data_IF_339302180193
#
_entry.id   IF_339302180193
#
_cell.length_a   1.000
_cell.length_b   1.000
_cell.length_c   1.000
_cell.angle_alpha   90.00
_cell.angle_beta   90.00
_cell.angle_gamma   90.00
#
_symmetry.space_group_name_H-M   'P 1'
#
loop_
_entity.id
_entity.type
_entity.pdbx_description
1 polymer ?
#
# COMPACT_ATOMS: atom_id res chain seq x y z
N UNK A 1 -13.18 16.30 1.64
CA UNK A 1 -11.76 15.44 1.72
C UNK A 1 -12.42 14.30 2.16
N UNK A 2 -12.32 13.31 0.63
CA UNK A 2 -12.65 11.74 0.50
C UNK A 2 -11.38 11.05 1.82
N UNK A 3 -11.71 10.72 2.43
CA UNK A 3 -10.44 9.57 2.71
C UNK A 3 -10.31 8.33 1.84
N UNK A 4 -9.13 8.05 1.92
CA UNK A 4 -8.75 6.89 0.63
C UNK A 4 -9.31 5.50 1.14
N UNK A 5 -9.43 4.89 0.29
CA UNK A 5 -10.14 3.50 0.75
C UNK A 5 -9.47 2.83 1.23
N UNK A 6 -9.55 1.75 1.90
CA UNK A 6 -9.08 0.69 2.92
C UNK A 6 -8.97 -0.55 2.15
N UNK A 7 -7.59 -1.18 1.83
CA UNK A 7 -7.24 -2.38 2.05
C UNK A 7 -6.74 -2.99 2.64
N UNK A 8 -7.58 -3.95 3.54
CA UNK A 8 -7.33 -4.88 4.86
C UNK A 8 -6.89 -6.27 3.94
N UNK A 9 -5.69 -6.88 4.06
CA UNK A 9 -5.26 -7.64 3.56
C UNK A 9 -4.44 -8.60 4.92
N UNK A 10 -5.21 -8.54 6.21
CA UNK A 10 -5.08 -9.63 7.66
C UNK A 10 -5.48 -10.96 6.80
N UNK A 11 -6.83 -10.58 6.57
CA UNK A 11 -7.49 -12.00 6.24
C UNK A 11 -7.24 -12.93 4.56
N UNK A 12 -6.47 -12.10 4.06
CA UNK A 12 -6.44 -12.55 2.97
C UNK A 12 -4.76 -13.54 3.28
N UNK A 13 -4.96 -14.76 2.18
CA UNK A 13 -4.03 -15.67 2.01
C UNK A 13 -3.00 -15.08 1.63
N UNK A 14 -1.35 -15.53 2.61
CA UNK A 14 -0.25 -14.64 1.78
C UNK A 14 0.26 -14.72 0.44
N UNK A 15 -0.62 -15.72 -0.45
CA UNK A 15 0.23 -16.04 -1.38
C UNK A 15 -0.75 -14.75 -2.13
N UNK A 16 -2.08 -14.40 -2.11
CA UNK A 16 -2.73 -13.36 -2.94
C UNK A 16 -2.29 -12.05 -2.16
N UNK A 17 -2.32 -11.41 -0.90
CA UNK A 17 -1.98 -10.20 -0.62
C UNK A 17 -0.99 -9.64 -1.72
N UNK A 18 0.27 -10.19 -2.21
CA UNK A 18 0.86 -9.29 -3.05
C UNK A 18 0.61 -9.07 -4.61
N UNK A 19 -0.48 -9.72 -5.42
CA UNK A 19 -1.05 -9.66 -6.16
C UNK A 19 -2.41 -8.65 -5.90
N UNK A 20 -3.12 -8.76 -4.67
CA UNK A 20 -4.22 -7.91 -4.13
C UNK A 20 -3.59 -6.33 -4.31
N UNK A 21 -2.31 -6.04 -3.97
CA UNK A 21 -1.79 -4.84 -3.40
C UNK A 21 -1.30 -3.99 -4.64
N UNK A 22 -0.57 -4.78 -5.13
CA UNK A 22 -0.12 -4.31 -6.41
C UNK A 22 -1.77 -4.32 -7.59
N UNK A 23 -2.41 -4.51 -8.31
CA UNK A 23 -3.54 -4.69 -8.75
C UNK A 23 -4.08 -3.09 -8.06
N UNK A 24 -4.46 -3.03 -6.68
CA UNK A 24 -4.65 -2.25 -6.24
C UNK A 24 -4.10 -0.46 -6.73
N UNK A 25 -3.04 -0.82 -6.58
CA UNK A 25 -1.88 0.03 -6.83
C UNK A 25 -1.86 0.76 -8.36
N UNK A 26 -1.78 -0.14 -9.38
CA UNK A 26 -1.83 0.00 -10.84
C UNK A 26 -3.46 0.64 -11.57
N UNK A 27 -4.56 0.42 -10.46
CA UNK A 27 -5.92 1.05 -11.10
C UNK A 27 -6.11 2.45 -10.51
N UNK A 28 -5.01 2.91 -9.71
CA UNK A 28 -5.23 4.36 -9.00
C UNK A 28 -4.80 5.34 -9.99
N UNK A 29 -5.59 6.38 -9.73
CA UNK A 29 -5.49 7.64 -10.83
C UNK A 29 -4.75 8.23 -10.30
N UNK A 30 -3.39 9.46 -10.58
CA UNK A 30 -2.67 10.23 -10.31
C UNK A 30 -3.46 11.32 -9.04
N UNK A 31 -2.84 11.28 -8.31
CA UNK A 31 -3.09 11.71 -7.02
C UNK A 31 -3.68 11.30 -6.39
N UNK A 32 -3.94 9.83 -6.30
CA UNK A 32 -5.35 9.13 -5.75
C UNK A 32 -3.91 7.94 -4.67
N UNK A 33 -4.71 7.03 -3.51
CA UNK A 33 -4.17 6.28 -2.74
C UNK A 33 -5.04 5.49 -2.18
N UNK A 34 -4.43 4.58 -1.46
CA UNK A 34 -5.41 3.42 -0.60
C UNK A 34 -4.71 3.32 1.06
N UNK A 35 -5.23 3.16 1.85
CA UNK A 35 -4.54 2.68 3.04
C UNK A 35 -4.60 1.01 3.16
N UNK A 36 -3.13 0.33 2.93
CA UNK A 36 -2.89 -0.84 3.22
C UNK A 36 -2.88 -0.80 5.30
N UNK A 37 -3.45 -2.16 5.49
CA UNK A 37 -3.65 -2.60 6.59
C UNK A 37 -3.04 -4.05 6.56
N UNK A 38 -2.31 -4.27 7.66
CA UNK A 38 -1.07 -5.78 7.04
C UNK A 38 -1.13 -6.17 8.76
N UNK A 39 -0.63 -7.40 9.24
CA UNK A 39 -0.41 -7.83 10.57
C UNK A 39 0.85 -7.94 10.54
N UNK A 40 1.68 -7.51 9.77
CA UNK A 40 3.25 -7.10 9.41
C UNK A 40 3.72 -5.47 9.49
N UNK A 41 5.01 -5.87 9.20
CA UNK A 41 5.62 -4.34 9.03
C UNK A 41 5.61 -4.70 7.68
N UNK A 42 4.91 -3.68 5.94
CA UNK A 42 5.27 -4.10 4.70
C UNK A 42 6.35 -4.31 4.15
N UNK A 43 7.45 -3.64 5.11
CA UNK A 43 8.89 -3.18 4.48
C UNK A 43 9.46 -3.87 2.95
N UNK A 44 9.37 -5.26 3.01
CA UNK A 44 9.69 -6.09 1.79
C UNK A 44 9.03 -6.01 0.60
N UNK A 45 7.87 -5.07 0.64
CA UNK A 45 7.19 -4.88 -0.31
C UNK A 45 7.23 -3.15 -0.53
N UNK A 46 7.45 -2.28 0.15
CA UNK A 46 8.35 -0.86 -0.05
C UNK A 46 9.87 -1.26 -0.87
N UNK A 47 10.43 -1.93 -0.61
CA UNK A 47 11.64 -2.36 -1.31
C UNK A 47 11.50 -2.52 -2.76
N UNK A 48 10.33 -3.76 -2.83
CA UNK A 48 10.03 -3.92 -4.17
C UNK A 48 9.07 -2.65 -5.34
N UNK A 49 8.42 -1.67 -4.19
CA UNK A 49 7.77 -0.69 -5.33
C UNK A 49 9.44 0.34 -5.91
N UNK A 50 10.28 0.29 -4.27
CA UNK A 50 11.66 1.17 -5.06
C UNK A 50 12.16 0.69 -6.25
N UNK A 51 12.01 -0.32 -5.98
CA UNK A 51 13.10 -1.03 -7.53
C UNK A 51 12.04 -1.02 -8.63
N UNK A 52 10.66 -1.26 -8.78
CA UNK A 52 9.84 -1.48 -9.62
C UNK A 52 9.23 -0.11 -10.45
N UNK A 53 9.05 0.56 -9.28
CA UNK A 53 8.12 2.01 -9.56
C UNK A 53 9.06 3.33 -8.79
N UNK A 54 10.27 3.30 -9.02
CA UNK A 54 11.31 4.38 -8.13
C UNK A 54 10.32 6.06 -8.79
N UNK A 55 10.48 6.71 -8.05
CA UNK A 55 9.88 8.05 -7.97
C UNK A 55 7.85 8.14 -8.88
N UNK A 56 7.58 6.99 -8.69
CA UNK A 56 6.24 6.76 -8.57
C UNK A 56 5.03 6.15 -8.38
N UNK A 57 5.74 6.19 -7.10
CA UNK A 57 4.41 6.15 -5.58
C UNK A 57 4.82 7.09 -4.54
N UNK A 58 4.23 6.86 -3.94
CA UNK A 58 3.97 7.77 -2.24
C UNK A 58 4.11 6.34 -1.36
N UNK A 59 4.57 6.33 -0.37
CA UNK A 59 4.76 6.01 1.07
C UNK A 59 4.63 6.51 2.33
N UNK A 60 3.27 6.37 2.82
CA UNK A 60 3.65 6.65 4.34
C UNK A 60 2.84 5.94 5.18
N UNK A 61 3.72 5.90 6.46
CA UNK A 61 2.89 5.27 7.28
C UNK A 61 2.36 6.09 8.15
N UNK A 62 1.13 5.20 8.34
CA UNK A 62 0.06 5.72 9.31
C UNK A 62 0.27 4.98 10.79
N UNK A 63 0.37 4.35 10.86
CA UNK A 63 0.32 3.07 11.72
C UNK A 63 1.69 2.02 11.84
N UNK A 64 2.23 2.14 13.08
CA UNK A 64 3.34 1.03 13.26
C UNK A 64 3.65 0.46 14.09
N UNK A 65 2.43 -0.29 14.03
CA UNK A 65 2.75 -1.75 14.96
C UNK A 65 2.49 -1.82 16.25
N UNK A 66 2.80 -3.06 17.60
CA UNK A 66 2.49 -3.91 16.89
C UNK A 66 2.08 -4.98 16.54
N UNK A 67 0.55 -4.55 16.53
CA UNK A 67 -0.74 -4.74 16.54
C UNK A 67 -1.31 -4.87 15.06
N UNK A 68 -0.68 -4.08 14.85
CA UNK A 68 -1.69 -3.54 13.22
C UNK A 68 -0.51 -2.58 12.66
N UNK A 69 -0.68 -2.46 11.05
CA UNK A 69 0.40 -1.80 10.66
C UNK A 69 -0.24 -1.15 9.11
N UNK A 70 -0.32 0.07 9.68
CA UNK A 70 -1.04 0.79 8.62
C UNK A 70 0.00 1.57 7.26
N UNK A 71 -0.04 1.46 6.39
CA UNK A 71 0.67 2.17 5.11
C UNK A 71 -0.31 2.83 4.04
N UNK A 72 -0.54 4.83 4.05
CA UNK A 72 -0.71 4.70 2.57
C UNK A 72 0.07 5.10 1.63
N UNK A 73 -0.60 4.10 0.11
CA UNK A 73 0.35 4.09 -0.72
C UNK A 73 -0.22 4.47 -2.20
N UNK A 74 0.48 5.42 -2.71
CA UNK A 74 -0.30 6.30 -3.55
C UNK A 74 0.18 6.65 -4.66
N UNK A 75 -0.54 7.03 -5.55
CA UNK A 75 0.44 7.73 -6.89
C UNK A 75 0.28 8.89 -6.89
N UNK A 76 1.82 9.73 -7.41
CA UNK A 76 1.71 11.06 -7.45
C UNK A 76 0.71 12.08 -7.76
N UNK A 77 0.87 12.66 -7.64
CA UNK A 77 -0.58 13.70 -8.35
C UNK A 77 1.15 14.58 -9.69
N UNK A 78 0.59 14.06 -10.82
CA UNK A 78 1.45 15.38 -12.09
C UNK A 78 1.89 16.28 -11.57
#
# INVERSE_FOLDING_TARGET
>A
MTADPQLDVRSEPPARRHTLILDTYHGLEPGAGFELVNDHDPKPLYYQFDAEYKDQFTWDYLEEGPEVWRVRIGRPAA
#
